data_IF_492471082128
#
_entry.id   IF_492471082128
#
_cell.length_a   1.000
_cell.length_b   1.000
_cell.length_c   1.000
_cell.angle_alpha   90.00
_cell.angle_beta   90.00
_cell.angle_gamma   90.00
#
_symmetry.space_group_name_H-M   'P 1'
#
loop_
_entity.id
_entity.type
_entity.pdbx_description
1 polymer ?
#
# COMPACT_ATOMS: atom_id res chain seq x y z
N UNK A 1 -8.92 9.03 -22.29
CA UNK A 1 -8.30 8.30 -20.95
C UNK A 1 -7.63 7.26 -21.75
N UNK A 2 -6.35 7.44 -21.23
CA UNK A 2 -5.02 6.40 -21.43
C UNK A 2 -4.84 5.23 -20.39
N UNK A 3 -4.22 4.20 -20.46
CA UNK A 3 -3.33 3.06 -20.39
C UNK A 3 -2.43 3.96 -18.61
N UNK A 4 -2.71 3.13 -17.45
CA UNK A 4 -1.76 3.72 -16.04
C UNK A 4 -0.52 3.36 -16.48
N UNK A 5 0.36 4.21 -17.07
CA UNK A 5 1.90 4.48 -17.36
C UNK A 5 2.78 3.58 -16.22
N UNK A 6 3.36 2.53 -16.47
CA UNK A 6 3.93 1.54 -15.28
C UNK A 6 3.10 1.29 -14.38
N UNK A 7 2.01 0.80 -13.99
CA UNK A 7 0.69 0.49 -13.38
C UNK A 7 0.42 -0.93 -13.84
N UNK A 8 0.32 -1.93 -13.28
CA UNK A 8 0.11 -2.95 -13.74
C UNK A 8 -0.90 -3.70 -12.62
N UNK A 9 -1.40 -4.76 -12.37
CA UNK A 9 -2.36 -5.27 -11.02
C UNK A 9 -2.95 -7.17 -11.77
N UNK A 10 -3.23 -7.96 -10.65
CA UNK A 10 -3.53 -8.68 -10.43
C UNK A 10 -4.05 -9.48 -9.61
N UNK A 11 -4.44 -10.70 -8.99
CA UNK A 11 -5.26 -11.03 -7.91
C UNK A 11 -4.66 -10.79 -6.68
N UNK A 12 -4.95 -9.86 -5.89
CA UNK A 12 -4.14 -9.63 -4.49
C UNK A 12 -3.11 -8.57 -4.71
N UNK A 13 -2.80 -7.88 -6.01
CA UNK A 13 -1.56 -6.93 -5.62
C UNK A 13 -1.51 -5.42 -6.78
N UNK A 14 -1.28 -5.08 -6.73
CA UNK A 14 -0.46 -3.41 -7.21
C UNK A 14 0.86 -3.57 -7.87
N UNK A 15 0.91 -3.55 -8.85
CA UNK A 15 2.48 -3.48 -9.52
C UNK A 15 2.81 -1.65 -9.95
N UNK A 16 3.37 -1.17 -9.06
CA UNK A 16 4.00 0.52 -9.65
C UNK A 16 5.29 0.37 -10.07
N UNK A 17 5.93 0.30 -11.53
CA UNK A 17 6.82 -0.11 -12.12
C UNK A 17 7.65 -1.10 -11.48
N UNK A 18 8.98 -0.92 -11.00
CA UNK A 18 9.32 -2.53 -10.63
C UNK A 18 9.47 -2.86 -8.66
N UNK A 19 8.01 -2.46 -8.64
CA UNK A 19 7.96 -2.75 -7.42
C UNK A 19 5.91 -3.68 -7.11
N UNK A 20 5.94 -4.44 -6.27
CA UNK A 20 4.76 -4.68 -5.92
C UNK A 20 4.45 -4.46 -4.88
N UNK A 21 2.79 -4.27 -4.45
CA UNK A 21 2.30 -3.87 -3.00
C UNK A 21 1.30 -5.06 -3.18
N UNK A 22 1.09 -6.06 -2.17
CA UNK A 22 0.86 -6.92 -2.20
C UNK A 22 0.31 -7.86 -1.07
N UNK A 23 -0.87 -8.65 -0.68
CA UNK A 23 -1.12 -9.41 0.08
C UNK A 23 -0.74 -10.61 -0.62
N UNK A 24 0.38 -10.86 0.50
CA UNK A 24 1.31 -12.50 0.33
C UNK A 24 1.23 -13.46 0.88
N UNK A 25 1.85 -14.15 1.39
CA UNK A 25 1.09 -15.80 2.31
C UNK A 25 0.85 -15.27 3.23
N UNK A 26 1.04 -16.32 3.93
CA UNK A 26 0.34 -16.97 5.37
C UNK A 26 1.88 -16.84 6.61
N UNK A 27 1.77 -16.56 7.17
CA UNK A 27 3.36 -16.64 7.95
C UNK A 27 2.42 -17.25 9.33
N UNK A 28 3.23 -18.90 9.78
CA UNK A 28 3.06 -19.43 10.72
C UNK A 28 3.88 -18.20 12.20
N UNK A 29 3.10 -17.58 13.33
CA UNK A 29 3.22 -16.90 14.59
C UNK A 29 3.23 -17.26 15.24
N UNK A 30 4.30 -18.00 16.34
CA UNK A 30 4.57 -18.12 17.50
C UNK A 30 4.10 -16.38 18.70
N UNK A 31 3.28 -16.39 19.71
CA UNK A 31 2.70 -15.91 20.15
C UNK A 31 2.51 -15.99 21.52
N UNK A 32 2.81 -15.22 22.93
CA UNK A 32 2.71 -16.03 24.54
C UNK A 32 0.93 -16.65 24.62
N UNK A 33 -0.18 -16.18 23.70
CA UNK A 33 -1.26 -16.19 23.70
C UNK A 33 -1.82 -17.37 23.11
N UNK A 34 -0.78 -18.07 22.25
CA UNK A 34 -0.99 -18.98 21.51
C UNK A 34 -0.20 -18.60 19.63
N UNK A 35 -0.49 -20.01 19.22
CA UNK A 35 0.28 -19.81 17.50
C UNK A 35 -0.76 -19.66 16.92
N UNK A 36 -0.56 -19.10 15.85
CA UNK A 36 -1.81 -18.50 14.43
C UNK A 36 -1.31 -18.33 13.30
N UNK A 37 -1.51 -18.46 12.28
CA UNK A 37 -1.67 -17.89 11.15
C UNK A 37 -1.81 -16.45 11.15
N UNK A 38 -0.80 -15.56 10.33
CA UNK A 38 -1.46 -14.53 10.11
C UNK A 38 -0.86 -13.92 8.63
N UNK A 39 -2.02 -13.55 8.32
CA UNK A 39 -1.90 -12.73 6.35
C UNK A 39 -0.79 -11.53 6.20
N UNK A 40 0.00 -11.59 5.50
CA UNK A 40 0.75 -10.49 5.37
C UNK A 40 0.96 -9.82 4.19
N UNK A 41 0.83 -8.56 4.05
CA UNK A 41 0.96 -7.33 3.44
C UNK A 41 2.47 -6.83 2.59
N UNK A 42 2.92 -6.92 1.66
CA UNK A 42 4.29 -6.87 1.40
C UNK A 42 4.57 -6.01 0.62
N UNK A 43 5.65 -5.59 0.25
CA UNK A 43 6.29 -4.63 -0.75
C UNK A 43 7.43 -5.24 -1.34
N UNK A 44 7.34 -5.61 -3.11
CA UNK A 44 8.82 -6.63 -3.07
C UNK A 44 9.06 -5.54 -4.62
N UNK A 45 10.09 -5.85 -4.81
CA UNK A 45 11.11 -5.55 -6.16
C UNK A 45 10.83 -6.45 -6.69
N UNK A 46 10.50 -6.32 -8.11
CA UNK A 46 11.22 -7.30 -8.67
C UNK A 46 12.59 -8.05 -9.11
N UNK A 47 13.92 -7.79 -8.47
CA UNK A 47 14.60 -8.53 -7.90
C UNK A 47 14.52 -9.69 -7.36
N UNK A 48 13.36 -9.61 -6.33
CA UNK A 48 12.64 -10.82 -5.82
C UNK A 48 13.00 -10.30 -4.43
N UNK A 49 13.75 -9.33 -4.09
CA UNK A 49 13.45 -9.13 -2.65
C UNK A 49 12.55 -8.34 -1.96
N UNK A 50 12.25 -8.32 -0.43
CA UNK A 50 11.11 -7.88 0.17
C UNK A 50 11.39 -6.72 1.04
N UNK A 51 11.18 -5.90 1.17
CA UNK A 51 11.88 -4.32 1.86
C UNK A 51 10.75 -4.74 3.23
N UNK A 52 9.53 -4.48 2.95
CA UNK A 52 8.88 -4.86 4.39
C UNK A 52 7.97 -5.86 4.32
N UNK A 53 6.77 -6.25 5.11
CA UNK A 53 6.15 -7.19 4.83
C UNK A 53 5.34 -6.86 6.78
N UNK A 54 4.07 -6.58 6.36
CA UNK A 54 3.01 -5.99 7.74
C UNK A 54 2.03 -7.06 8.07
N UNK A 55 2.07 -7.70 8.97
CA UNK A 55 1.09 -9.01 9.40
C UNK A 55 -0.61 -8.45 9.58
N UNK A 56 -1.19 -9.23 9.64
CA UNK A 56 -2.38 -9.02 10.19
C UNK A 56 -2.78 -9.25 11.36
N UNK A 57 -1.99 -9.08 12.35
CA UNK A 57 -2.22 -9.11 13.75
C UNK A 57 -1.57 -8.01 14.12
N UNK A 58 -1.01 -6.73 13.01
CA UNK A 58 0.15 -5.25 13.39
C UNK A 58 1.23 -5.45 13.35
N UNK A 59 2.06 -7.04 13.69
CA UNK A 59 3.27 -7.32 13.60
C UNK A 59 4.07 -6.79 12.07
N UNK A 60 5.11 -6.49 12.16
CA UNK A 60 6.47 -6.04 10.87
C UNK A 60 7.13 -6.52 10.41
N UNK A 61 7.67 -6.94 9.63
CA UNK A 61 9.11 -7.69 9.01
C UNK A 61 9.62 -6.26 8.25
N UNK A 62 11.06 -5.73 8.55
CA UNK A 62 11.85 -5.57 7.37
C UNK A 62 13.08 -5.97 7.32
N UNK A 63 13.57 -5.19 6.09
CA UNK A 63 14.94 -5.80 5.40
C UNK A 63 15.04 -7.13 4.70
N UNK A 64 14.05 -7.49 4.78
CA UNK A 64 13.93 -9.02 4.29
C UNK A 64 15.11 -9.26 3.63
N UNK A 65 15.80 -10.30 3.48
CA UNK A 65 17.12 -10.94 2.01
C UNK A 65 16.64 -12.45 2.53
N UNK A 66 17.35 -12.83 1.39
CA UNK A 66 17.19 -14.25 1.24
C UNK A 66 15.84 -14.96 1.57
N UNK A 67 15.46 -16.37 2.24
CA UNK A 67 14.34 -16.68 2.39
C UNK A 67 13.53 -16.08 3.01
N UNK A 68 14.06 -15.06 3.36
CA UNK A 68 12.43 -14.55 4.54
C UNK A 68 11.51 -13.69 3.40
N UNK A 69 12.75 -12.88 2.34
CA UNK A 69 12.32 -12.56 1.56
C UNK A 69 11.43 -13.58 0.56
N UNK A 70 11.55 -14.64 0.47
CA UNK A 70 11.18 -15.75 -0.57
C UNK A 70 9.74 -16.12 -0.72
N UNK A 71 9.38 -15.78 0.76
CA UNK A 71 7.97 -16.07 1.72
C UNK A 71 6.95 -15.41 1.16
N UNK A 72 7.21 -13.74 0.93
CA UNK A 72 6.70 -12.46 0.78
C UNK A 72 6.65 -11.94 -0.49
N UNK A 73 7.47 -12.66 -1.11
CA UNK A 73 7.28 -12.24 -2.73
C UNK A 73 6.50 -12.73 -3.52
N UNK A 74 5.51 -11.87 -4.28
CA UNK A 74 4.53 -12.26 -5.09
C UNK A 74 4.63 -11.90 -6.94
N UNK A 75 5.87 -11.86 -7.25
CA UNK A 75 6.46 -11.82 -8.69
C UNK A 75 6.28 -12.38 -9.19
N UNK A 76 5.81 -14.29 -8.98
CA UNK A 76 5.71 -14.99 -9.39
C UNK A 76 4.15 -15.30 -10.12
N UNK A 77 3.30 -14.13 -9.70
CA UNK A 77 2.09 -14.13 -10.06
C UNK A 77 1.91 -13.03 -11.09
N UNK A 78 0.84 -13.46 -11.90
CA UNK A 78 0.37 -12.94 -13.50
C UNK A 78 0.08 -11.11 -13.09
N UNK A 79 0.70 -10.05 -13.85
CA UNK A 79 0.31 -9.43 -14.00
C UNK A 79 -0.33 -8.98 -15.45
N UNK A 80 -1.44 -7.97 -15.34
CA UNK A 80 -2.05 -7.74 -16.24
C UNK A 80 -2.16 -6.00 -16.00
N UNK A 81 -2.67 -5.02 -17.08
CA UNK A 81 -3.34 -3.84 -17.05
C UNK A 81 -4.40 -3.92 -16.08
N UNK A 82 -4.32 -2.53 -15.25
CA UNK A 82 -5.61 -2.46 -14.72
C UNK A 82 -6.84 -2.68 -15.02
N UNK A 83 -7.12 -2.26 -16.23
CA UNK A 83 -8.38 -2.20 -16.66
C UNK A 83 -8.36 -4.10 -17.34
N UNK A 84 -7.80 -4.62 -17.39
CA UNK A 84 -7.98 -5.81 -18.06
C UNK A 84 -7.52 -7.14 -16.66
N UNK A 85 -7.50 -6.79 -15.59
CA UNK A 85 -7.31 -7.25 -14.35
C UNK A 85 -7.91 -7.69 -13.83
N UNK A 86 -8.54 -9.72 -13.93
CA UNK A 86 -9.31 -10.47 -13.27
C UNK A 86 -9.34 -9.79 -11.53
N UNK A 87 -9.35 -8.37 -10.98
CA UNK A 87 -9.02 -8.04 -9.87
C UNK A 87 -10.39 -8.29 -8.91
N UNK A 88 -10.67 -9.59 -8.51
CA UNK A 88 -11.91 -9.94 -7.25
C UNK A 88 -11.73 -9.77 -5.85
N UNK A 89 -10.15 -9.44 -5.65
CA UNK A 89 -9.66 -9.39 -4.70
C UNK A 89 -8.72 -7.50 -4.50
N UNK A 90 -8.78 -6.67 -5.98
CA UNK A 90 -8.69 -5.55 -5.82
C UNK A 90 -9.53 -4.92 -5.74
N UNK A 91 -9.97 -3.97 -5.34
CA UNK A 91 -10.90 -2.93 -4.86
C UNK A 91 -10.94 -1.60 -4.44
N UNK A 92 -11.88 -0.43 -4.83
CA UNK A 92 -11.68 0.64 -4.90
C UNK A 92 -12.72 1.36 -4.23
N UNK A 93 -12.86 2.59 -3.39
CA UNK A 93 -13.57 3.20 -2.99
C UNK A 93 -13.11 4.67 -2.63
N UNK A 94 -13.91 5.12 -1.98
CA UNK A 94 -13.59 6.73 -1.46
C UNK A 94 -12.06 6.87 -0.47
N UNK A 95 -11.17 7.01 -1.06
CA UNK A 95 -10.17 7.42 -0.76
C UNK A 95 -9.24 5.87 -0.17
N UNK A 96 -9.59 4.99 -1.04
CA UNK A 96 -8.72 4.13 -0.41
C UNK A 96 -8.91 2.44 -1.27
N UNK A 97 -7.89 2.18 -1.20
CA UNK A 97 -7.47 0.62 -2.52
C UNK A 97 -7.45 -0.25 -1.48
N UNK A 98 -8.33 -1.58 -1.34
CA UNK A 98 -8.41 -2.45 -1.22
C UNK A 98 -7.61 -3.83 -1.86
N UNK A 99 -6.85 -4.40 -1.04
CA UNK A 99 -5.76 -5.41 -2.02
C UNK A 99 -6.02 -6.81 -0.67
N UNK A 100 -6.79 -7.46 -0.98
CA UNK A 100 -7.59 -8.33 -0.40
C UNK A 100 -7.88 -8.57 0.71
N UNK A 101 -7.61 -8.69 2.17
CA UNK A 101 -8.04 -8.35 3.19
C UNK A 101 -7.23 -7.08 3.72
N UNK A 102 -6.50 -6.28 2.90
CA UNK A 102 -5.62 -5.27 3.43
C UNK A 102 -6.58 -3.65 2.79
N UNK A 103 -6.56 -3.07 3.45
CA UNK A 103 -6.99 -1.33 2.84
C UNK A 103 -6.18 -0.58 3.40
N UNK A 104 -5.52 -0.08 1.58
CA UNK A 104 -4.44 1.26 2.47
C UNK A 104 -5.60 2.62 1.70
N UNK A 105 -6.03 3.66 2.88
CA UNK A 105 -6.94 4.50 3.08
C UNK A 105 -5.95 5.74 3.29
N UNK A 106 -6.63 6.83 2.81
CA UNK A 106 -6.20 8.04 3.28
C UNK A 106 -7.64 8.88 4.55
N UNK A 107 -6.92 8.88 5.58
CA UNK A 107 -7.56 9.28 6.46
C UNK A 107 -7.95 10.84 7.11
N UNK A 108 -9.11 11.45 7.46
CA UNK A 108 -9.03 12.64 7.47
C UNK A 108 -8.41 12.92 9.19
N UNK A 109 -7.97 14.10 9.63
CA UNK A 109 -7.27 14.07 10.53
C UNK A 109 -8.33 15.27 11.16
N UNK A 110 -9.43 14.90 12.84
CA UNK A 110 -10.05 15.95 12.44
C UNK A 110 -9.69 17.76 12.52
N UNK A 111 -9.95 18.30 11.45
CA UNK A 111 -10.30 19.44 11.61
C UNK A 111 -8.84 19.90 10.34
N UNK A 112 -8.20 19.17 9.55
CA UNK A 112 -6.60 19.84 8.99
C UNK A 112 -6.98 18.81 7.82
N UNK A 113 -8.24 18.07 7.51
CA UNK A 113 -8.11 17.54 5.78
C UNK A 113 -7.60 15.90 5.88
N UNK A 114 -7.87 15.76 4.92
CA UNK A 114 -7.61 13.98 4.44
C UNK A 114 -5.88 14.02 4.29
N UNK A 115 -5.30 14.12 5.29
CA UNK A 115 -3.40 14.09 5.54
C UNK A 115 -2.93 13.05 5.70
N UNK A 116 -3.51 11.99 6.08
CA UNK A 116 -3.21 10.89 6.84
C UNK A 116 -3.06 9.92 5.69
N UNK A 117 -2.21 8.78 6.35
CA UNK A 117 -2.62 7.47 5.52
C UNK A 117 -2.59 6.25 6.01
N UNK A 118 -3.38 5.22 6.14
CA UNK A 118 -3.35 4.11 6.97
C UNK A 118 -3.70 2.71 6.33
N UNK A 119 -2.57 2.01 6.80
CA UNK A 119 -2.62 0.52 6.18
C UNK A 119 -3.47 -0.21 7.49
N UNK A 120 -4.23 -1.15 6.94
CA UNK A 120 -5.33 -1.34 8.18
C UNK A 120 -5.59 -2.68 7.43
N UNK A 121 -5.95 -3.95 8.15
CA UNK A 121 -6.57 -5.52 8.26
C UNK A 121 -8.38 -5.48 8.75
N UNK A 122 -8.92 -6.28 7.45
CA UNK A 122 -9.97 -6.09 8.24
C UNK A 122 -10.76 -6.45 9.44
N UNK A 123 -9.16 -7.30 10.28
CA UNK A 123 -9.36 -7.94 11.77
C UNK A 123 -8.65 -7.04 12.57
N UNK A 124 -8.33 -6.35 11.69
CA UNK A 124 -6.98 -5.26 12.99
C UNK A 124 -7.01 -3.84 12.38
N UNK A 125 -7.29 -3.34 13.15
CA UNK A 125 -7.45 -1.80 12.77
C UNK A 125 -6.54 -1.16 12.00
N UNK A 126 -4.77 -0.75 12.67
CA UNK A 126 -4.15 0.27 12.17
C UNK A 126 -2.84 -0.82 12.43
N UNK A 127 -2.42 -1.03 11.44
CA UNK A 127 -0.99 -1.64 10.77
C UNK A 127 0.21 -0.49 10.59
N UNK A 128 -0.13 0.12 9.83
CA UNK A 128 0.94 1.17 9.58
C UNK A 128 0.08 2.53 9.49
N UNK A 129 0.69 3.56 10.13
CA UNK A 129 0.30 5.29 9.90
C UNK A 129 1.41 5.92 9.56
N UNK A 130 0.72 6.83 8.44
CA UNK A 130 1.83 7.41 7.98
C UNK A 130 1.00 9.50 8.05
N UNK A 131 1.73 10.35 8.87
CA UNK A 131 0.90 11.18 9.58
C UNK A 131 0.55 12.42 8.64
N UNK A 132 -0.46 13.83 8.92
CA UNK A 132 -0.69 14.66 8.17
C UNK A 132 1.03 15.27 8.11
N UNK A 133 1.59 15.25 8.59
CA UNK A 133 3.24 16.30 8.42
C UNK A 133 4.01 15.27 7.60
N UNK A 134 3.79 14.04 6.79
CA UNK A 134 4.81 13.60 5.99
C UNK A 134 5.71 12.45 6.83
N UNK A 135 5.09 12.42 8.04
CA UNK A 135 6.06 11.33 8.77
C UNK A 135 5.57 9.98 8.72
N UNK A 136 6.39 9.35 9.36
CA UNK A 136 5.98 7.67 10.19
C UNK A 136 5.83 7.61 10.65
N UNK A 137 4.50 6.90 11.46
CA UNK A 137 4.50 6.70 13.17
C UNK A 137 4.22 4.40 12.62
N UNK A 138 5.91 4.53 13.23
CA UNK A 138 5.94 2.78 13.24
C UNK A 138 5.12 2.09 13.57
N UNK A 139 4.83 0.92 13.05
CA UNK A 139 3.39 0.05 13.33
C UNK A 139 2.52 0.29 14.18
N UNK A 140 1.89 -0.11 14.39
CA UNK A 140 0.28 -0.40 14.98
C UNK A 140 0.25 0.00 16.52
N UNK A 141 0.43 1.43 16.20
CA UNK A 141 0.70 2.53 17.49
C UNK A 141 -0.58 2.31 17.86
N UNK A 142 -0.56 2.38 19.48
CA UNK A 142 -1.60 2.72 20.41
C UNK A 142 -2.69 3.79 20.57
N UNK A 143 -1.80 5.44 20.10
CA UNK A 143 -2.55 6.10 19.75
C UNK A 143 -3.29 6.21 18.48
N UNK A 144 -3.49 5.46 17.43
CA UNK A 144 -4.01 5.36 16.22
C UNK A 144 -5.31 4.08 16.53
N UNK A 145 -4.70 3.29 17.21
CA UNK A 145 -5.73 2.15 17.93
C UNK A 145 -7.14 2.95 18.80
N UNK A 146 -6.67 3.78 19.52
CA UNK A 146 -7.22 5.17 20.24
C UNK A 146 -8.61 5.16 19.26
N UNK A 147 -8.21 5.71 18.00
CA UNK A 147 -8.94 6.35 17.54
C UNK A 147 -9.90 5.60 16.16
N UNK A 148 -9.98 4.19 15.80
CA UNK A 148 -10.78 3.21 15.49
C UNK A 148 -10.51 3.52 14.19
N UNK A 149 -9.81 4.16 13.23
CA UNK A 149 -9.28 4.74 12.60
C UNK A 149 -9.20 3.62 11.18
N UNK A 150 -8.39 2.91 11.27
CA UNK A 150 -8.93 1.54 10.50
C UNK A 150 -10.42 0.99 10.23
N UNK A 151 -11.36 0.81 11.56
CA UNK A 151 -12.42 0.60 11.02
C UNK A 151 -13.32 1.91 10.27
N UNK A 152 -12.76 3.11 10.07
CA UNK A 152 -13.52 4.15 9.40
C UNK A 152 -13.12 4.28 8.21
N UNK A 153 -11.64 3.59 7.79
CA UNK A 153 -11.51 3.16 6.01
C UNK A 153 -12.43 2.09 5.84
N UNK A 154 -12.94 0.70 6.87
CA UNK A 154 -13.47 -0.24 6.11
C UNK A 154 -15.18 0.16 6.39
N UNK A 155 -15.59 1.49 7.20
CA UNK A 155 -16.99 1.73 6.31
C UNK A 155 -17.42 2.20 5.23
N UNK A 156 -16.03 2.29 4.74
CA UNK A 156 -16.12 3.17 3.24
C UNK A 156 -16.87 2.08 2.16
N UNK A 157 -17.90 2.19 1.60
CA UNK A 157 -18.28 1.18 0.43
C UNK A 157 -17.28 1.32 -0.69
N UNK A 158 -17.06 0.31 -0.67
CA UNK A 158 -16.08 -0.36 -2.53
C UNK A 158 -17.38 0.39 -3.71
N UNK A 159 -16.86 1.01 -4.39
CA UNK A 159 -17.26 1.82 -5.35
C UNK A 159 -16.51 2.41 -6.20
N UNK A 160 -16.38 3.77 -7.02
CA UNK A 160 -15.74 4.79 -7.82
C UNK A 160 -14.38 4.95 -6.99
N UNK A 161 -12.59 4.72 -7.92
CA UNK A 161 -12.08 5.31 -6.73
C UNK A 161 -12.05 6.51 -6.76
N UNK A 162 -12.86 7.26 -6.11
CA UNK A 162 -12.52 9.09 -5.61
C UNK A 162 -11.81 8.98 -4.54
N UNK A 163 -10.75 10.01 -4.66
CA UNK A 163 -9.82 10.75 -4.09
C UNK A 163 -8.66 9.78 -4.28
N UNK A 164 -8.83 8.40 -4.90
CA UNK A 164 -7.50 7.60 -5.68
C UNK A 164 -7.18 8.35 -7.07
N UNK A 165 -6.16 8.70 -7.10
CA UNK A 165 -5.15 9.08 -9.07
C UNK A 165 -4.11 8.51 -8.84
N UNK A 166 -3.64 8.29 -10.11
CA UNK A 166 -2.70 7.88 -10.51
C UNK A 166 -2.01 8.60 -11.36
N UNK A 167 -0.65 8.40 -12.08
CA UNK A 167 0.85 9.08 -13.04
C UNK A 167 1.19 8.35 -13.42
N UNK A 168 2.50 8.09 -13.51
CA UNK A 168 3.59 7.39 -14.07
C UNK A 168 4.03 7.01 -12.98
N UNK A 169 3.83 5.17 -12.79
CA UNK A 169 4.83 5.10 -11.03
C UNK A 169 4.03 5.27 -10.56
N UNK A 170 3.21 5.66 -10.21
CA UNK A 170 2.71 6.03 -8.56
C UNK A 170 1.09 5.72 -9.11
N UNK A 171 0.90 5.73 -7.35
CA UNK A 171 -0.22 6.14 -6.87
C UNK A 171 -0.40 7.35 -6.23
N UNK A 172 -1.78 7.47 -5.98
CA UNK A 172 -2.20 8.91 -5.36
C UNK A 172 -3.20 8.53 -4.17
N UNK A 173 -3.35 8.34 -3.01
CA UNK A 173 -4.52 8.92 -1.95
C UNK A 173 -4.25 9.88 -1.08
N UNK A 174 -5.31 10.88 -0.97
CA UNK A 174 -5.29 11.92 -0.13
C UNK A 174 -3.72 12.63 -0.71
N UNK A 175 -2.81 13.65 0.78
CA UNK A 175 -2.12 14.11 0.08
C UNK A 175 -0.22 13.27 0.19
N UNK A 176 -0.54 11.41 -0.31
CA UNK A 176 0.29 10.55 -0.06
C UNK A 176 0.68 9.99 -1.50
N UNK A 177 1.65 10.26 -1.87
CA UNK A 177 2.06 9.28 -3.16
C UNK A 177 2.69 8.14 -2.72
N UNK A 178 3.18 6.85 -3.42
CA UNK A 178 2.88 5.66 -2.76
C UNK A 178 3.59 5.07 -4.56
N UNK A 179 4.73 5.03 -4.80
CA UNK A 179 5.07 5.38 -6.05
C UNK A 179 6.66 4.64 -6.20
N UNK A 180 7.21 3.94 -7.68
CA UNK A 180 8.72 4.11 -7.94
C UNK A 180 9.13 5.04 -8.49
N UNK A 181 10.08 5.63 -7.85
CA UNK A 181 11.01 6.74 -8.10
C UNK A 181 11.93 6.74 -9.51
N UNK A 182 12.25 5.74 -9.72
CA UNK A 182 13.80 4.96 -11.13
C UNK A 182 13.56 3.69 -11.03
N UNK A 183 13.15 2.78 -10.87
CA UNK A 183 13.41 1.21 -10.69
C UNK A 183 13.53 0.65 -9.10
N UNK A 184 14.70 1.62 -8.39
CA UNK A 184 15.42 1.33 -7.13
C UNK A 184 14.68 1.72 -6.00
N UNK A 185 14.13 3.70 -6.39
CA UNK A 185 13.44 3.53 -4.90
C UNK A 185 12.35 3.58 -4.76
N UNK A 186 11.09 3.01 -3.90
CA UNK A 186 9.84 2.95 -4.07
C UNK A 186 9.29 3.90 -2.59
N UNK A 187 8.79 5.18 -2.96
CA UNK A 187 8.78 5.70 -2.02
C UNK A 187 7.22 6.22 -1.62
N UNK A 188 6.99 6.31 -0.02
CA UNK A 188 5.61 6.91 0.64
C UNK A 188 6.16 8.76 0.63
N UNK A 189 5.51 9.43 -0.64
CA UNK A 189 5.89 10.77 -0.65
C UNK A 189 4.80 11.32 0.05
N UNK A 190 4.96 12.14 0.47
CA UNK A 190 3.93 13.78 0.91
C UNK A 190 3.92 14.88 0.23
N UNK A 191 3.02 15.46 0.00
CA UNK A 191 2.76 16.39 -1.11
C UNK A 191 3.70 17.62 -0.57
N UNK A 192 4.25 17.86 0.76
CA UNK A 192 5.56 18.89 1.23
C UNK A 192 6.41 18.41 0.87
N UNK A 193 6.95 17.48 -0.15
CA UNK A 193 8.35 17.25 -0.88
C UNK A 193 8.93 16.67 0.16
N UNK A 194 8.54 16.07 1.39
CA UNK A 194 9.21 15.01 1.80
C UNK A 194 8.81 13.58 1.76
N UNK A 195 9.65 12.18 1.94
CA UNK A 195 9.16 10.93 2.31
C UNK A 195 9.29 10.40 3.38
N UNK A 196 7.79 10.14 3.89
CA UNK A 196 7.86 9.60 4.75
C UNK A 196 8.52 7.98 5.55
N UNK A 197 8.51 7.27 4.02
CA UNK A 197 9.02 6.02 4.03
C UNK A 197 9.75 5.19 2.83
N UNK A 198 11.13 4.70 2.24
CA UNK A 198 11.48 4.43 0.94
C UNK A 198 12.02 3.45 1.20
N UNK A 199 12.08 2.23 0.16
CA UNK A 199 12.04 0.86 -0.06
C UNK A 199 12.85 1.11 -1.04
N UNK A 200 14.26 0.16 -0.90
CA UNK A 200 15.40 0.38 -1.97
C UNK A 200 15.28 -0.88 -2.22
N UNK A 201 15.29 -1.63 -4.06
CA UNK A 201 14.85 -2.72 -4.45
C UNK A 201 16.13 -3.64 -4.72
N UNK A 202 17.17 -3.40 -4.52
CA UNK A 202 18.33 -4.17 -4.75
C UNK A 202 19.44 -4.80 -3.86
N UNK A 203 18.74 -4.09 -2.51
CA UNK A 203 19.19 -4.15 -1.31
C UNK A 203 18.31 -4.68 -0.44
N UNK A 204 16.80 -4.77 -0.68
CA UNK A 204 15.54 -4.67 0.02
C UNK A 204 15.34 -3.95 1.45
N UNK A 205 16.06 -2.92 1.69
CA UNK A 205 16.57 -1.89 2.77
C UNK A 205 14.92 -1.03 2.81
N UNK A 206 14.77 -1.06 4.16
CA UNK A 206 13.88 0.16 4.43
C UNK A 206 14.48 1.24 5.11
N UNK A 207 13.77 2.24 4.81
CA UNK A 207 14.56 3.89 5.35
C UNK A 207 13.12 4.76 5.55
N UNK A 208 13.62 5.21 6.82
CA UNK A 208 12.64 5.52 7.52
C UNK A 208 12.79 7.27 7.23
N UNK A 209 12.25 8.18 6.92
CA UNK A 209 11.68 9.59 6.84
C UNK A 209 11.93 10.73 8.02
N UNK A 210 11.89 11.70 7.77
CA UNK A 210 11.74 12.13 6.19
C UNK A 210 13.52 12.22 5.67
N UNK A 211 13.00 12.28 4.51
CA UNK A 211 14.05 12.03 3.38
C UNK A 211 13.57 13.29 2.08
N UNK A 212 14.64 14.03 1.45
CA UNK A 212 14.20 15.19 1.13
C UNK A 212 14.25 15.14 -0.49
N UNK A 213 14.66 14.02 -0.74
CA UNK A 213 14.98 14.01 -2.11
C UNK A 213 14.45 12.31 -2.78
N UNK A 214 14.25 12.12 -3.83
CA UNK A 214 13.04 10.85 -4.52
C UNK A 214 11.43 11.15 -4.44
N UNK A 215 11.01 12.32 -4.36
CA UNK A 215 9.83 12.05 -4.02
C UNK A 215 9.21 12.37 -5.13
N UNK A 216 7.89 11.42 -5.60
CA UNK A 216 7.13 11.81 -6.96
C UNK A 216 6.36 12.66 -6.86
N UNK A 217 6.50 13.82 -6.33
CA UNK A 217 5.64 14.74 -6.50
C UNK A 217 5.76 15.57 -7.53
N UNK A 218 7.22 15.40 -8.22
CA UNK A 218 7.53 16.40 -9.28
C UNK A 218 6.51 15.38 -10.73
N UNK A 219 6.11 14.40 -10.77
CA UNK A 219 5.74 13.75 -11.73
C UNK A 219 4.12 14.26 -11.99
N UNK A 220 3.46 14.48 -13.03
CA UNK A 220 2.00 14.47 -13.04
C UNK A 220 1.15 14.04 -13.11
N UNK A 221 -0.10 13.85 -12.33
CA UNK A 221 -1.29 13.00 -12.59
C UNK A 221 -1.19 12.57 -14.04
N UNK A 222 -1.85 11.64 -13.97
CA UNK A 222 -2.54 10.65 -15.56
C UNK A 222 -3.96 10.67 -15.83
N UNK A 223 -5.37 10.61 -16.50
CA UNK A 223 -6.09 10.23 -16.78
C UNK A 223 -6.21 9.12 -17.00
N UNK A 224 -6.15 7.80 -15.71
CA UNK A 224 -6.18 6.23 -16.09
C UNK A 224 -7.49 5.79 -16.05
N UNK A 225 -7.89 4.50 -17.11
CA UNK A 225 -8.83 3.93 -17.08
C UNK A 225 -8.61 3.12 -15.96
N UNK A 226 -9.28 3.50 -14.64
CA UNK A 226 -9.36 2.05 -13.46
C UNK A 226 -10.78 1.56 -13.68
N UNK A 227 -10.75 0.15 -13.34
CA UNK A 227 -11.98 -0.29 -13.58
C UNK A 227 -13.47 0.19 -12.84
N UNK A 228 -14.06 0.30 -13.87
CA UNK A 228 -15.59 0.75 -12.83
C UNK A 228 -15.62 -0.78 -12.36
N UNK A 229 -17.22 -0.64 -11.21
CA UNK A 229 -17.20 -1.68 -10.07
C UNK A 229 -18.22 -2.26 -11.31
N UNK A 230 -18.04 -4.03 -11.12
CA UNK A 230 -18.68 -4.95 -11.94
C UNK A 230 -20.23 -4.82 -11.09
N UNK A 231 -20.64 -3.70 -11.39
CA UNK A 231 -22.40 -4.38 -11.24
C UNK A 231 -22.94 -5.58 -11.83
N UNK A 232 -22.63 -6.76 -10.76
CA UNK A 232 -23.62 -7.47 -11.08
C UNK A 232 -25.40 -7.16 -10.94
N UNK A 233 -25.31 -7.09 -12.29
CA UNK A 233 -27.24 -7.03 -12.48
C UNK A 233 -27.82 -8.14 -11.76
N UNK A 234 -28.56 -8.06 -11.26
CA UNK A 234 -29.20 -9.44 -10.79
C UNK A 234 -29.73 -10.06 -11.70
#
# INVERSE_FOLDING_TARGET
MGLCPGITAGDKFIQIGDFRIAQSAWEYRVSPTGNYWAEAFSISHRSGLVSKAFFSDGGLQTNLGGDASRRHNTWWREAKELYHANVGSLKFGDRFIEIGNFRLGADADEGQGYDSVILTHRHFDVIQFWNHNGGLVPGADVHAKSHHRGKAIWARPVGPPRGVSFGDRFVQIGNYRFGDFDGHHFTVAHKDGVIAEMFTGYDGLQHNGPIAKWTTFGRPMKDCKVMPPRHRVP
#
